data_IF_693663387717
#
_entry.id   IF_693663387717
#
_cell.length_a   1.000
_cell.length_b   1.000
_cell.length_c   1.000
_cell.angle_alpha   90.00
_cell.angle_beta   90.00
_cell.angle_gamma   90.00
#
_symmetry.space_group_name_H-M   'P 1'
#
loop_
_entity.id
_entity.type
_entity.pdbx_description
1 polymer ?
#
# COMPACT_ATOMS: atom_id res chain seq x y z
N UNK A 1 0.61 20.78 25.98
CA UNK A 1 0.27 20.51 24.17
C UNK A 1 1.07 20.70 23.38
N UNK A 2 2.03 19.85 22.73
CA UNK A 2 2.51 20.25 21.28
C UNK A 2 2.15 20.19 20.37
N UNK A 3 1.48 21.36 19.56
CA UNK A 3 1.00 21.39 18.33
C UNK A 3 1.61 21.05 17.41
N UNK A 4 3.07 21.11 16.98
CA UNK A 4 3.61 20.24 16.31
C UNK A 4 3.03 18.71 16.05
N UNK A 5 3.26 18.12 17.20
CA UNK A 5 2.75 16.88 17.05
C UNK A 5 1.75 16.23 16.34
N UNK A 6 0.80 16.92 16.56
CA UNK A 6 -0.67 16.89 16.21
C UNK A 6 -0.68 17.57 14.23
N UNK A 7 0.17 17.81 14.35
CA UNK A 7 0.16 18.35 12.88
C UNK A 7 0.52 17.17 12.04
N UNK A 8 1.90 16.72 12.52
CA UNK A 8 2.07 15.25 11.84
C UNK A 8 1.58 14.47 11.90
N UNK A 9 0.67 14.10 12.81
CA UNK A 9 -0.24 12.83 12.81
C UNK A 9 -1.32 12.65 11.95
N UNK A 10 -1.47 14.52 11.96
CA UNK A 10 -2.48 14.36 11.11
C UNK A 10 -1.94 14.09 9.33
N UNK A 11 -1.02 14.56 9.04
CA UNK A 11 -0.58 14.10 8.14
C UNK A 11 -0.47 13.40 7.05
N UNK A 12 0.20 12.29 8.24
CA UNK A 12 0.74 11.27 8.27
C UNK A 12 -0.72 10.09 8.00
N UNK A 13 -1.67 10.51 8.50
CA UNK A 13 -3.19 9.74 9.11
C UNK A 13 -3.34 9.98 7.01
N UNK A 14 -3.72 11.25 6.57
CA UNK A 14 -4.06 11.81 5.68
C UNK A 14 -3.48 11.28 4.05
N UNK A 15 -1.97 11.00 4.33
CA UNK A 15 -1.12 10.41 3.71
C UNK A 15 -1.67 9.00 3.30
N UNK A 16 -1.91 7.75 4.70
CA UNK A 16 -2.61 7.03 4.47
C UNK A 16 -3.52 5.73 3.89
N UNK A 17 -4.33 7.29 4.17
CA UNK A 17 -5.73 7.36 3.28
C UNK A 17 -5.57 7.37 2.09
N UNK A 18 -4.92 8.75 1.31
CA UNK A 18 -4.74 8.74 -0.05
C UNK A 18 -4.19 7.18 -0.59
N UNK A 19 -3.37 7.03 0.02
CA UNK A 19 -2.31 5.45 -0.46
C UNK A 19 -3.43 4.83 -0.78
N UNK A 20 -4.54 4.19 -0.06
CA UNK A 20 -5.56 2.93 0.46
C UNK A 20 -6.47 2.98 -0.55
N UNK A 21 -7.00 4.60 -1.01
CA UNK A 21 -7.82 5.23 -2.14
C UNK A 21 -7.41 5.02 -3.72
N UNK A 22 -6.09 5.29 -3.55
CA UNK A 22 -5.26 5.29 -4.75
C UNK A 22 -5.25 3.24 -4.88
N UNK A 23 -4.61 2.45 -3.98
CA UNK A 23 -4.78 1.17 -4.12
C UNK A 23 -6.15 0.86 -4.73
N UNK A 24 -7.05 1.04 -3.75
CA UNK A 24 -8.76 0.27 -4.20
C UNK A 24 -9.16 1.09 -4.92
N UNK A 25 -8.70 2.53 -5.81
CA UNK A 25 -9.06 2.88 -6.93
C UNK A 25 -8.57 2.41 -8.21
N UNK A 26 -7.22 2.78 -8.77
CA UNK A 26 -6.77 1.97 -9.52
C UNK A 26 -5.27 1.26 -9.45
N UNK A 27 -5.98 0.37 -8.42
CA UNK A 27 -4.16 -0.49 -8.26
C UNK A 27 -3.12 0.21 -8.41
N UNK A 28 -2.00 -0.75 -7.65
CA UNK A 28 -0.54 -0.60 -8.04
C UNK A 28 -0.25 -1.48 -8.88
N UNK A 29 0.73 -1.25 -9.55
CA UNK A 29 1.60 -2.62 -10.24
C UNK A 29 3.01 -2.92 -9.19
N UNK A 30 2.63 -4.27 -9.10
CA UNK A 30 4.09 -4.89 -8.06
C UNK A 30 4.48 -6.10 -8.68
N UNK A 31 5.87 -6.48 -8.48
CA UNK A 31 6.80 -7.45 -8.56
C UNK A 31 6.03 -8.20 -7.63
N UNK A 32 5.43 -9.59 -8.15
CA UNK A 32 5.08 -10.00 -6.97
C UNK A 32 6.84 -10.94 -6.06
N UNK A 33 6.96 -11.14 -4.84
CA UNK A 33 8.35 -11.60 -4.39
C UNK A 33 8.16 -12.76 -4.73
N UNK A 34 7.25 -13.57 -4.53
CA UNK A 34 7.88 -15.07 -5.23
C UNK A 34 7.89 -15.68 -6.36
N UNK A 35 7.65 -15.00 -7.06
CA UNK A 35 7.63 -15.15 -8.72
C UNK A 35 7.87 -14.04 -9.39
N UNK A 36 8.71 -13.14 -9.27
CA UNK A 36 8.83 -12.06 -10.15
C UNK A 36 7.91 -12.06 -11.31
N UNK A 37 6.96 -12.14 -10.80
CA UNK A 37 5.51 -12.09 -12.08
C UNK A 37 4.94 -10.35 -11.79
N UNK A 38 4.90 -9.36 -12.87
CA UNK A 38 4.21 -8.60 -12.63
C UNK A 38 2.72 -8.53 -12.50
N UNK A 39 2.01 -7.37 -11.55
CA UNK A 39 0.69 -7.96 -11.52
C UNK A 39 0.16 -6.62 -10.67
N UNK A 40 -0.89 -6.24 -10.69
CA UNK A 40 -2.05 -4.85 -10.30
C UNK A 40 -2.68 -5.28 -9.31
N UNK A 41 -1.89 -4.88 -8.06
CA UNK A 41 -2.90 -5.05 -6.35
C UNK A 41 -3.55 -4.40 -6.50
N UNK A 42 -4.52 -4.60 -6.00
CA UNK A 42 -5.91 -3.00 -5.53
C UNK A 42 -6.13 -3.44 -4.10
N UNK A 43 -5.49 -4.25 -3.30
CA UNK A 43 -5.65 -4.68 -1.58
C UNK A 43 -3.90 -4.43 -1.27
N UNK A 44 -4.42 -4.57 0.10
CA UNK A 44 -2.85 -4.74 0.94
C UNK A 44 -2.80 -5.60 0.89
N UNK A 45 -3.51 -6.76 1.15
CA UNK A 45 -3.35 -8.40 1.04
C UNK A 45 -4.07 -9.03 -0.24
N UNK A 46 -3.14 -9.56 -0.88
CA UNK A 46 -3.25 -9.76 -2.62
C UNK A 46 -2.90 -11.52 -3.02
N UNK A 47 -3.39 -12.10 -3.48
CA UNK A 47 -3.21 -13.59 -3.81
C UNK A 47 -2.29 -13.26 -5.10
N UNK A 48 -1.11 -13.47 -5.37
CA UNK A 48 -0.73 -13.90 -6.59
C UNK A 48 -1.25 -14.84 -7.33
N UNK A 49 -1.85 -14.79 -8.69
CA UNK A 49 -2.41 -15.78 -9.76
C UNK A 49 -1.52 -16.43 -10.53
N UNK A 50 -0.67 -16.11 -10.45
CA UNK A 50 0.83 -16.98 -10.80
C UNK A 50 1.48 -17.94 -10.30
N UNK A 51 1.29 -17.45 -8.64
CA UNK A 51 2.31 -18.26 -7.62
C UNK A 51 1.29 -19.32 -6.49
N UNK A 52 -0.12 -18.59 -6.57
CA UNK A 52 -1.19 -18.68 -5.47
C UNK A 52 -0.31 -18.26 -4.39
N UNK A 53 0.54 -17.68 -4.04
CA UNK A 53 1.23 -16.96 -2.44
C UNK A 53 0.51 -15.77 -2.72
N UNK A 54 0.23 -15.61 -1.53
CA UNK A 54 -0.32 -14.56 -0.70
C UNK A 54 0.68 -13.36 -0.18
N UNK A 55 1.00 -12.30 -0.24
CA UNK A 55 1.86 -11.29 0.07
C UNK A 55 0.94 -9.89 0.66
N UNK A 56 1.67 -8.76 1.61
CA UNK A 56 1.08 -7.74 1.90
C UNK A 56 1.85 -7.01 1.57
N UNK A 57 1.04 -5.55 0.96
CA UNK A 57 1.49 -4.40 0.24
C UNK A 57 1.61 -3.37 1.36
N UNK A 58 2.84 -3.05 1.55
CA UNK A 58 3.22 -1.83 2.12
C UNK A 58 3.49 -0.59 1.70
N UNK A 59 3.04 0.62 1.55
CA UNK A 59 3.69 1.87 1.68
C UNK A 59 4.46 2.48 2.45
N UNK A 60 5.74 2.11 2.53
CA UNK A 60 6.77 3.31 2.70
C UNK A 60 6.71 4.21 2.46
N UNK A 61 6.60 5.33 2.78
CA UNK A 61 6.94 6.81 2.76
C UNK A 61 8.44 6.71 3.41
N UNK A 62 9.34 6.94 2.68
CA UNK A 62 10.61 7.43 2.92
C UNK A 62 10.85 9.46 2.76
#
# INVERSE_FOLDING_TARGET
MNFEKLYLDKVEQARSKKAKEILETKGVDVNCPNCDSKITVNSLNYECPHCNKSFEVEFNHN
#
